data_IF_869589066895
#
_entry.id   IF_869589066895
#
_cell.length_a   1.000
_cell.length_b   1.000
_cell.length_c   1.000
_cell.angle_alpha   90.00
_cell.angle_beta   90.00
_cell.angle_gamma   90.00
#
_symmetry.space_group_name_H-M   'P 1'
#
loop_
_entity.id
_entity.type
_entity.pdbx_description
1 polymer ?
#
# COMPACT_ATOMS: atom_id res chain seq x y z
N UNK A 1 11.90 -1.21 6.46
CA UNK A 1 12.73 -2.11 6.94
C UNK A 1 12.36 -2.12 8.83
N UNK A 2 12.75 -0.97 9.24
CA UNK A 2 12.54 -0.21 10.45
C UNK A 2 10.94 -0.39 11.03
N UNK A 3 10.14 -0.43 10.35
CA UNK A 3 8.78 -0.75 10.79
C UNK A 3 8.78 -2.04 10.81
N UNK A 4 9.37 -2.81 10.34
CA UNK A 4 9.18 -4.37 10.20
C UNK A 4 9.94 -5.19 11.36
N UNK A 5 10.27 -4.41 12.26
CA UNK A 5 11.23 -5.10 13.11
C UNK A 5 12.57 -5.94 12.38
N UNK A 6 13.18 -6.10 11.55
CA UNK A 6 13.84 -6.94 10.62
C UNK A 6 15.79 -5.96 10.84
N UNK A 7 15.88 -6.75 11.78
CA UNK A 7 17.29 -5.94 11.81
C UNK A 7 18.39 -6.23 10.91
N UNK A 8 18.81 -4.65 10.38
CA UNK A 8 19.84 -5.01 8.90
C UNK A 8 21.10 -5.37 8.89
N UNK A 9 20.92 -5.73 10.56
CA UNK A 9 22.58 -6.20 11.13
C UNK A 9 22.51 -7.74 10.53
N UNK A 10 21.70 -8.49 11.10
CA UNK A 10 21.09 -9.92 10.70
C UNK A 10 21.22 -10.52 9.24
N UNK A 11 20.81 -9.62 8.77
CA UNK A 11 20.47 -9.86 7.05
C UNK A 11 22.05 -9.28 6.47
N UNK A 12 22.81 -8.20 6.84
CA UNK A 12 23.92 -7.80 6.81
C UNK A 12 25.34 -9.34 7.05
N UNK A 13 25.15 -9.83 8.37
CA UNK A 13 25.61 -10.66 8.79
C UNK A 13 25.97 -12.26 7.83
N UNK A 14 24.63 -12.28 7.31
CA UNK A 14 24.30 -13.42 6.58
C UNK A 14 24.75 -13.32 5.04
N UNK A 15 24.38 -12.13 4.64
CA UNK A 15 25.19 -11.98 3.53
C UNK A 15 26.87 -11.97 2.95
N UNK A 16 27.31 -11.43 4.31
CA UNK A 16 28.74 -11.33 4.63
C UNK A 16 29.52 -13.07 4.76
N UNK A 17 28.30 -13.57 5.46
CA UNK A 17 29.04 -14.91 5.74
C UNK A 17 28.72 -15.91 4.58
N UNK A 18 28.39 -15.35 3.55
CA UNK A 18 27.98 -16.55 2.01
C UNK A 18 28.56 -16.04 1.20
N UNK A 19 29.15 -14.94 1.29
CA UNK A 19 30.08 -14.02 0.47
C UNK A 19 31.50 -13.68 0.60
N UNK A 20 31.92 -14.39 1.58
CA UNK A 20 33.33 -14.76 2.64
C UNK A 20 34.39 -14.41 1.39
N UNK A 21 34.40 -14.65 0.07
CA UNK A 21 35.21 -15.28 -0.62
C UNK A 21 35.71 -13.82 -2.21
N UNK A 22 34.39 -12.49 -2.02
CA UNK A 22 35.32 -11.74 -2.64
C UNK A 22 36.06 -10.69 -2.46
N UNK A 23 36.69 -10.38 -2.95
CA UNK A 23 38.20 -9.01 -2.62
C UNK A 23 36.84 -8.03 -2.33
N UNK A 24 36.95 -7.25 -0.92
CA UNK A 24 36.25 -5.80 -0.81
C UNK A 24 36.75 -4.89 -1.64
N UNK A 25 35.85 -4.42 -2.03
CA UNK A 25 36.30 -2.85 -3.17
C UNK A 25 36.19 -1.98 -2.54
N UNK A 26 37.67 -1.40 -2.35
CA UNK A 26 37.85 -0.11 -1.60
C UNK A 26 36.97 1.00 -1.91
N UNK A 27 36.79 2.03 -0.76
CA UNK A 27 35.41 2.89 -0.91
C UNK A 27 36.12 4.12 -1.91
N UNK A 28 37.42 4.25 -2.30
CA UNK A 28 37.67 5.07 -3.21
C UNK A 28 37.38 4.22 -4.75
N UNK A 29 37.42 3.06 -4.76
CA UNK A 29 36.65 2.82 -6.32
C UNK A 29 35.06 3.08 -6.13
N UNK A 30 34.81 2.88 -5.26
CA UNK A 30 32.57 3.01 -5.55
C UNK A 30 32.17 3.58 -6.66
N UNK A 31 33.21 4.67 -7.39
CA UNK A 31 32.36 5.01 -8.71
C UNK A 31 32.40 4.31 -9.62
N UNK A 32 33.36 3.44 -9.93
CA UNK A 32 33.15 2.40 -11.16
C UNK A 32 32.63 0.95 -10.39
N UNK A 33 31.70 1.05 -9.47
CA UNK A 33 30.70 -0.11 -9.62
C UNK A 33 29.94 0.26 -10.42
N UNK A 34 29.96 -1.33 -11.72
CA UNK A 34 28.44 -1.13 -12.43
C UNK A 34 27.70 -1.94 -11.81
N UNK A 35 26.39 -1.60 -11.95
CA UNK A 35 24.85 -2.85 -11.62
C UNK A 35 25.19 -3.95 -12.42
N UNK A 36 25.01 -4.96 -11.74
CA UNK A 36 24.74 -6.58 -12.44
C UNK A 36 23.65 -6.45 -13.32
N UNK A 37 23.59 -7.19 -14.66
CA UNK A 37 22.39 -7.23 -15.62
C UNK A 37 21.46 -7.58 -14.84
N UNK A 38 21.25 -8.15 -13.69
CA UNK A 38 20.19 -8.60 -12.62
C UNK A 38 19.28 -7.41 -11.72
N UNK A 39 19.97 -6.47 -11.19
CA UNK A 39 19.98 -5.64 -10.85
C UNK A 39 19.54 -4.49 -11.64
N UNK A 40 19.35 -4.47 -13.02
CA UNK A 40 18.79 -3.36 -13.70
C UNK A 40 17.84 -3.83 -14.10
N UNK A 41 17.80 -5.46 -14.08
CA UNK A 41 15.95 -5.92 -14.56
C UNK A 41 15.46 -5.42 -13.13
N UNK A 42 15.85 -5.86 -11.98
CA UNK A 42 14.71 -5.70 -11.00
C UNK A 42 14.33 -4.15 -10.92
N UNK A 43 15.67 -2.79 -11.42
CA UNK A 43 15.24 -1.56 -11.10
C UNK A 43 13.96 -1.03 -12.42
N UNK A 44 14.06 -2.05 -13.56
CA UNK A 44 13.30 -1.85 -14.76
C UNK A 44 11.64 -2.46 -14.45
N UNK A 45 12.21 -3.54 -13.65
CA UNK A 45 10.24 -4.30 -12.92
C UNK A 45 9.57 -3.11 -12.11
N UNK A 46 10.77 -2.53 -11.02
CA UNK A 46 10.19 -1.31 -10.36
C UNK A 46 9.43 -0.54 -11.01
N UNK A 47 9.55 -0.39 -11.96
CA UNK A 47 8.99 1.06 -13.18
C UNK A 47 7.74 0.57 -13.26
N UNK A 48 7.83 -0.98 -13.64
CA UNK A 48 6.43 -1.14 -14.17
C UNK A 48 6.24 -1.67 -13.02
N UNK A 49 6.35 -1.85 -12.19
CA UNK A 49 5.21 -1.99 -10.83
C UNK A 49 4.40 -0.86 -10.09
N UNK A 50 4.93 0.12 -10.35
CA UNK A 50 4.75 1.22 -9.86
C UNK A 50 3.35 1.88 -11.02
N UNK A 51 3.73 1.64 -12.58
CA UNK A 51 2.84 1.75 -13.39
C UNK A 51 1.57 1.09 -13.31
N UNK A 52 1.98 -0.19 -12.90
CA UNK A 52 0.46 -0.92 -12.70
C UNK A 52 -0.40 -0.54 -11.28
N UNK A 53 0.34 -0.08 -10.47
CA UNK A 53 -0.63 0.56 -9.15
C UNK A 53 -0.90 1.64 -9.56
N UNK A 54 -0.89 2.61 -10.90
CA UNK A 54 -0.97 4.10 -11.43
C UNK A 54 -0.54 4.98 -10.59
N UNK A 55 0.61 4.54 -9.60
CA UNK A 55 2.02 5.60 -9.11
C UNK A 55 2.94 6.26 -10.23
N UNK A 56 2.41 7.47 -10.67
CA UNK A 56 3.53 8.09 -11.51
C UNK A 56 5.33 8.18 -10.82
N UNK A 57 5.40 7.85 -9.76
CA UNK A 57 6.94 7.49 -9.53
C UNK A 57 6.93 6.46 -8.38
N UNK A 58 7.92 5.32 -8.79
CA UNK A 58 8.49 4.13 -8.21
C UNK A 58 8.70 4.73 -6.57
N UNK A 59 8.21 4.16 -5.67
CA UNK A 59 8.69 4.01 -4.18
C UNK A 59 9.06 3.01 -3.90
N UNK A 60 9.87 2.62 -2.69
CA UNK A 60 10.85 1.78 -1.90
C UNK A 60 10.37 0.13 -2.19
N UNK A 61 8.94 1.02 -1.98
CA UNK A 61 8.11 -0.66 -1.48
C UNK A 61 8.02 -1.39 -3.09
N UNK A 62 8.02 -0.63 -4.15
CA UNK A 62 7.89 -1.01 -5.86
C UNK A 62 9.17 -1.70 -6.07
N UNK A 63 9.98 -1.24 -5.11
CA UNK A 63 11.54 -1.79 -5.77
C UNK A 63 11.40 -3.29 -4.29
N UNK A 64 11.02 -3.48 -3.60
CA UNK A 64 10.98 -4.37 -3.14
C UNK A 64 10.15 -5.18 -3.40
N UNK A 65 9.20 -5.05 -4.16
CA UNK A 65 8.05 -6.47 -5.11
C UNK A 65 9.28 -6.48 -5.75
N UNK A 66 9.58 -5.60 -6.88
CA UNK A 66 10.18 -6.61 -7.91
C UNK A 66 11.40 -7.26 -7.73
N UNK A 67 12.26 -6.76 -6.27
CA UNK A 67 13.43 -7.74 -6.03
C UNK A 67 12.58 -8.98 -5.61
N UNK A 68 11.51 -9.44 -4.69
CA UNK A 68 10.58 -10.17 -4.41
C UNK A 68 10.17 -11.37 -5.71
N UNK A 69 9.81 -10.35 -6.58
CA UNK A 69 9.61 -11.11 -8.25
C UNK A 69 10.98 -11.75 -8.99
N UNK A 70 11.59 -11.27 -8.64
CA UNK A 70 12.77 -11.00 -9.80
C UNK A 70 13.93 -12.08 -9.45
N UNK A 71 14.11 -11.83 -8.03
CA UNK A 71 15.64 -11.87 -7.36
C UNK A 71 15.47 -12.98 -6.99
N UNK A 72 16.38 -13.61 -6.94
CA UNK A 72 16.44 -15.40 -6.21
C UNK A 72 17.73 -15.28 -4.84
N UNK A 73 17.97 -13.87 -4.47
CA UNK A 73 19.30 -13.73 -3.74
C UNK A 73 19.24 -14.30 -2.07
N UNK A 74 19.98 -13.76 -1.75
CA UNK A 74 20.15 -14.37 -0.45
C UNK A 74 19.25 -13.23 0.70
N UNK A 75 19.32 -11.80 0.17
CA UNK A 75 18.68 -11.29 0.38
C UNK A 75 17.27 -11.54 0.44
N UNK A 76 16.50 -11.65 -0.54
CA UNK A 76 15.20 -12.35 -0.76
C UNK A 76 14.55 -13.57 -0.03
N UNK A 77 15.84 -14.34 0.14
CA UNK A 77 15.30 -15.45 0.38
C UNK A 77 15.39 -15.22 1.98
N UNK A 78 16.33 -14.38 2.46
CA UNK A 78 16.14 -13.87 4.07
C UNK A 78 14.97 -13.61 4.45
N UNK A 79 14.57 -12.58 3.63
CA UNK A 79 12.98 -11.27 3.95
C UNK A 79 12.07 -12.92 3.65
N UNK A 80 11.89 -13.94 3.15
CA UNK A 80 11.26 -14.92 2.95
C UNK A 80 11.10 -15.87 4.05
N UNK A 81 11.79 -16.05 4.88
CA UNK A 81 12.28 -17.06 6.06
C UNK A 81 11.07 -15.84 6.90
N UNK A 82 11.26 -14.51 6.80
CA UNK A 82 10.78 -13.76 7.77
C UNK A 82 9.22 -13.31 7.47
N UNK A 83 8.78 -13.96 6.90
CA UNK A 83 7.03 -14.26 5.96
C UNK A 83 6.75 -12.81 5.11
N UNK A 84 7.97 -12.15 4.73
CA UNK A 84 8.12 -11.26 4.08
C UNK A 84 8.03 -12.21 1.97
N UNK A 85 6.71 -12.07 1.86
CA UNK A 85 6.55 -12.65 0.49
C UNK A 85 5.99 -11.21 -0.55
N UNK A 86 6.03 -11.43 -1.68
CA UNK A 86 5.44 -10.77 -2.80
C UNK A 86 3.71 -10.56 -2.53
N UNK A 87 3.37 -11.86 -2.26
CA UNK A 87 1.56 -11.65 -2.11
C UNK A 87 1.48 -10.95 -0.90
N UNK A 88 2.09 -10.81 0.20
CA UNK A 88 2.10 -10.03 1.54
C UNK A 88 1.92 -8.70 1.37
N UNK A 89 3.29 -8.46 0.83
CA UNK A 89 3.33 -7.24 -0.23
C UNK A 89 2.26 -6.83 -1.35
N UNK A 90 2.19 -7.20 -2.15
CA UNK A 90 0.99 -7.00 -2.89
C UNK A 90 -0.52 -6.31 -2.01
N UNK A 91 -0.56 -7.38 -0.77
CA UNK A 91 -1.70 -7.14 -0.40
C UNK A 91 -1.85 -5.81 0.78
N UNK A 92 -0.76 -6.00 1.28
CA UNK A 92 -0.43 -4.08 1.93
C UNK A 92 -0.32 -3.24 1.17
N UNK A 93 0.29 -3.02 0.06
CA UNK A 93 0.05 -1.43 -1.10
C UNK A 93 -1.19 -1.88 -1.44
N UNK A 94 -2.25 -3.14 -1.28
CA UNK A 94 -3.30 -2.63 -1.21
C UNK A 94 -4.50 -2.21 -0.47
N UNK A 95 -4.02 -2.51 0.59
CA UNK A 95 -4.40 -2.08 2.24
C UNK A 95 -5.46 -2.69 2.50
N UNK A 96 -5.73 -3.97 2.17
CA UNK A 96 -5.84 -5.62 1.79
C UNK A 96 -5.36 -6.35 3.99
N UNK A 97 -3.98 -6.09 3.63
CA UNK A 97 -3.82 -7.00 5.07
C UNK A 97 -2.89 -6.11 5.66
N UNK A 98 -2.21 -5.92 7.08
CA UNK A 98 -1.28 -5.84 7.46
C UNK A 98 -0.07 -6.66 7.37
N UNK A 99 1.28 -6.04 6.99
CA UNK A 99 2.64 -6.46 6.92
C UNK A 99 2.53 -6.91 8.11
N UNK A 100 2.72 -8.77 8.15
CA UNK A 100 3.01 -9.59 9.33
C UNK A 100 4.68 -10.34 9.36
N UNK A 101 5.51 -9.87 9.93
CA UNK A 101 6.62 -10.45 9.97
C UNK A 101 7.21 -11.05 10.92
N UNK A 102 7.73 -12.54 10.57
CA UNK A 102 7.71 -13.64 11.48
C UNK A 102 9.32 -13.26 12.60
N UNK A 103 8.48 -12.81 13.87
CA UNK A 103 9.34 -13.32 14.87
C UNK A 103 9.42 -11.23 15.69
N UNK A 104 8.72 -10.12 15.13
CA UNK A 104 8.22 -9.18 16.01
C UNK A 104 7.39 -9.19 16.78
N UNK A 105 7.06 -10.49 16.65
CA UNK A 105 5.39 -10.17 17.52
C UNK A 105 5.50 -10.24 19.05
N UNK A 106 6.62 -10.07 19.75
CA UNK A 106 6.88 -9.31 21.25
C UNK A 106 6.43 -7.71 21.52
N UNK A 107 6.50 -6.75 20.18
CA UNK A 107 6.31 -5.32 20.52
C UNK A 107 4.29 -5.65 19.69
N UNK A 108 3.62 -6.50 19.08
CA UNK A 108 2.27 -6.31 18.52
C UNK A 108 1.61 -7.49 19.38
N UNK A 109 2.04 -8.15 20.15
CA UNK A 109 1.07 -9.00 21.38
C UNK A 109 0.62 -8.43 22.58
N UNK A 110 2.06 -6.96 23.08
CA UNK A 110 1.36 -6.11 23.54
C UNK A 110 0.32 -5.06 23.30
N UNK A 111 0.41 -4.47 22.15
CA UNK A 111 -0.80 -3.41 21.54
C UNK A 111 -1.95 -4.36 21.56
N UNK A 112 -1.80 -5.72 20.73
CA UNK A 112 -3.02 -6.37 20.68
C UNK A 112 -3.90 -6.45 21.77
N UNK A 113 -3.10 -6.64 22.85
CA UNK A 113 -3.73 -7.17 24.90
C UNK A 113 -3.82 -5.98 25.04
N UNK A 114 -3.05 -4.60 24.95
CA UNK A 114 -3.85 -3.20 25.49
C UNK A 114 -5.09 -3.09 24.26
N UNK A 115 -5.18 -2.53 23.29
CA UNK A 115 -6.41 -2.98 22.11
C UNK A 115 -7.53 -3.73 22.45
N UNK A 116 -7.18 -4.86 23.17
CA UNK A 116 -8.40 -5.88 23.37
C UNK A 116 -8.84 -5.47 24.81
N UNK A 117 -8.20 -5.11 25.93
CA UNK A 117 -8.43 -4.67 27.49
C UNK A 117 -9.38 -3.32 27.22
N UNK A 118 -8.46 -2.55 26.30
CA UNK A 118 -9.21 -1.16 25.71
C UNK A 118 -10.92 -1.12 25.33
N UNK A 119 -10.64 -2.09 24.56
CA UNK A 119 -12.16 -2.92 24.39
C UNK A 119 -12.93 -3.29 25.23
N UNK A 120 -12.50 -4.38 25.79
CA UNK A 120 -13.22 -4.77 26.92
C UNK A 120 -13.91 -3.36 28.42
N UNK A 121 -12.40 -2.34 28.46
CA UNK A 121 -13.21 -1.83 28.89
C UNK A 121 -14.57 -0.78 28.65
N UNK A 122 -14.26 -0.22 27.54
CA UNK A 122 -14.88 0.75 26.84
C UNK A 122 -16.64 -0.29 26.47
N UNK A 123 -16.08 -1.57 26.43
CA UNK A 123 -17.68 -2.14 26.03
C UNK A 123 -18.58 -2.59 27.24
N UNK A 124 -17.50 -2.26 28.54
CA UNK A 124 -18.45 -2.47 29.89
C UNK A 124 -18.72 -1.14 29.97
N UNK A 125 -18.36 0.15 29.66
CA UNK A 125 -18.85 1.33 30.06
C UNK A 125 -20.28 1.19 28.94
N UNK A 126 -20.25 0.86 27.78
CA UNK A 126 -21.33 1.59 27.12
C UNK A 126 -22.05 0.46 27.66
N UNK A 127 -22.13 -0.92 28.15
CA UNK A 127 -22.97 -1.80 28.43
C UNK A 127 -23.78 -0.78 29.93
N UNK A 128 -23.53 -0.28 30.85
CA UNK A 128 -23.33 0.53 32.02
C UNK A 128 -24.27 1.95 31.42
N UNK A 129 -24.42 2.24 30.18
CA UNK A 129 -24.77 3.58 29.85
C UNK A 129 -26.11 3.13 28.88
N UNK A 130 -25.85 1.85 28.62
CA UNK A 130 -27.24 1.53 27.59
C UNK A 130 -28.57 1.26 28.54
N UNK A 131 -28.60 1.56 29.35
CA UNK A 131 -29.66 1.53 30.60
C UNK A 131 -30.54 2.70 30.67
N UNK A 132 -30.73 3.87 29.74
CA UNK A 132 -31.22 5.05 29.55
C UNK A 132 -31.32 5.14 28.01
N UNK A 133 -32.49 6.09 27.55
CA UNK A 133 -32.82 6.63 26.40
C UNK A 133 -33.02 5.67 25.03
N UNK A 134 -34.69 5.00 25.03
CA UNK A 134 -35.07 4.66 23.83
C UNK A 134 -35.45 5.88 23.74
N UNK A 135 -35.68 5.51 21.87
CA UNK A 135 -36.49 6.27 21.15
C UNK A 135 -35.50 7.40 20.18
N UNK A 136 -35.00 7.49 18.67
CA UNK A 136 -35.34 7.80 17.68
C UNK A 136 -35.03 6.58 16.69
N UNK A 137 -35.56 7.07 16.07
CA UNK A 137 -36.04 6.79 14.23
C UNK A 137 -35.26 7.17 13.54
N UNK A 138 -34.48 6.62 12.16
CA UNK A 138 -33.80 7.03 11.52
C UNK A 138 -33.91 6.44 10.60
N UNK A 139 -34.74 7.09 9.10
CA UNK A 139 -35.82 7.08 7.88
C UNK A 139 -33.94 6.82 7.07
N UNK A 140 -33.84 5.62 6.15
CA UNK A 140 -32.88 5.14 5.35
C UNK A 140 -32.76 5.86 4.41
N UNK A 141 -31.89 6.99 4.17
CA UNK A 141 -31.79 7.64 2.67
C UNK A 141 -31.66 7.22 1.43
N UNK A 142 -32.87 7.41 0.44
CA UNK A 142 -33.07 6.53 -0.86
C UNK A 142 -31.90 7.24 -1.51
N UNK A 143 -30.69 6.28 -1.54
CA UNK A 143 -29.65 6.64 -2.92
C UNK A 143 -29.71 5.50 -3.80
N UNK A 144 -31.27 4.76 -4.14
CA UNK A 144 -31.13 3.87 -5.64
C UNK A 144 -31.37 4.87 -6.83
N UNK A 145 -29.94 4.56 -7.45
CA UNK A 145 -30.17 5.50 -8.83
C UNK A 145 -31.41 4.99 -9.75
N UNK A 146 -32.40 6.16 -10.58
CA UNK A 146 -33.92 5.69 -10.92
C UNK A 146 -33.35 4.92 -12.27
N UNK A 147 -32.13 4.31 -12.45
CA UNK A 147 -31.98 3.97 -13.49
C UNK A 147 -30.34 3.15 -13.48
N UNK A 148 -31.05 1.74 -12.66
CA UNK A 148 -29.51 1.41 -12.62
C UNK A 148 -29.15 0.33 -13.60
N UNK A 149 -29.47 -0.01 -14.39
CA UNK A 149 -29.14 -0.45 -15.59
C UNK A 149 -28.34 0.76 -16.80
N UNK A 150 -28.62 1.74 -16.58
CA UNK A 150 -27.79 2.58 -17.10
C UNK A 150 -26.70 3.35 -16.86
N UNK A 151 -26.33 3.36 -15.53
CA UNK A 151 -25.59 3.84 -15.08
C UNK A 151 -24.06 2.70 -14.44
N UNK A 152 -24.06 1.70 -15.15
CA UNK A 152 -23.22 0.74 -15.98
C UNK A 152 -22.77 1.21 -17.10
N UNK A 153 -22.92 2.19 -17.69
CA UNK A 153 -22.62 2.67 -19.34
C UNK A 153 -22.49 3.62 -19.24
N UNK A 154 -23.07 4.52 -18.04
CA UNK A 154 -23.31 6.40 -18.44
C UNK A 154 -22.30 6.79 -17.76
N UNK A 155 -21.82 8.02 -17.60
CA UNK A 155 -21.25 8.67 -16.60
C UNK A 155 -21.98 9.91 -16.51
N UNK A 156 -22.29 10.99 -14.96
CA UNK A 156 -22.89 11.85 -14.61
C UNK A 156 -22.11 12.80 -14.61
N UNK A 157 -21.80 13.16 -15.81
CA UNK A 157 -21.07 14.70 -15.63
C UNK A 157 -21.88 16.10 -14.78
N UNK A 158 -22.98 15.84 -14.13
CA UNK A 158 -23.39 16.99 -13.43
C UNK A 158 -22.86 16.65 -11.43
N UNK A 159 -23.06 15.24 -11.50
CA UNK A 159 -22.00 15.00 -10.05
C UNK A 159 -20.86 15.73 -10.07
N UNK A 160 -19.60 14.86 -11.09
CA UNK A 160 -18.39 15.61 -11.45
C UNK A 160 -17.91 17.03 -11.85
N UNK A 161 -19.58 17.89 -12.39
CA UNK A 161 -19.34 19.38 -12.54
C UNK A 161 -19.52 20.05 -11.38
N UNK A 162 -20.12 19.48 -10.59
CA UNK A 162 -20.44 20.22 -8.90
C UNK A 162 -19.29 19.61 -8.08
N UNK A 163 -18.52 19.01 -8.22
CA UNK A 163 -17.57 18.20 -7.35
C UNK A 163 -16.14 18.77 -7.90
N UNK A 164 -16.42 20.09 -9.43
CA UNK A 164 -14.88 20.62 -9.71
C UNK A 164 -14.21 19.87 -10.61
N UNK A 165 -14.58 18.39 -10.46
CA UNK A 165 -13.49 17.50 -11.54
C UNK A 165 -13.43 17.96 -13.10
N UNK A 166 -14.21 18.56 -13.11
CA UNK A 166 -14.12 19.05 -14.71
C UNK A 166 -13.36 19.87 -15.31
N UNK A 167 -12.08 19.58 -16.24
CA UNK A 167 -11.72 20.38 -17.30
C UNK A 167 -12.50 21.99 -17.50
N UNK A 168 -11.98 22.72 -17.85
CA UNK A 168 -12.43 23.88 -18.47
C UNK A 168 -12.96 23.69 -19.59
N UNK A 169 -13.38 24.40 -20.60
CA UNK A 169 -13.91 24.15 -21.77
C UNK A 169 -13.85 25.02 -22.39
N UNK A 170 -12.36 25.83 -22.83
CA UNK A 170 -11.73 26.87 -23.52
C UNK A 170 -12.48 27.40 -25.32
N UNK A 171 -12.93 27.92 -25.83
CA UNK A 171 -13.04 28.93 -26.73
C UNK A 171 -14.40 28.00 -27.24
N UNK A 172 -15.30 27.71 -26.22
CA UNK A 172 -16.88 26.94 -26.62
C UNK A 172 -18.07 27.53 -26.29
N UNK A 173 -17.88 28.96 -25.99
CA UNK A 173 -18.46 30.01 -25.72
C UNK A 173 -20.40 29.91 -26.58
N UNK A 174 -19.81 29.86 -28.00
CA UNK A 174 -20.92 30.54 -28.68
C UNK A 174 -21.98 28.82 -28.81
N UNK A 175 -21.33 28.20 -28.64
CA UNK A 175 -21.65 26.03 -28.59
C UNK A 175 -22.57 26.24 -27.05
N UNK A 176 -21.85 26.82 -26.69
CA UNK A 176 -22.58 26.15 -24.89
C UNK A 176 -24.01 27.28 -25.00
N UNK A 177 -23.75 28.65 -25.27
CA UNK A 177 -25.09 29.64 -25.44
C UNK A 177 -25.99 28.82 -26.09
N UNK A 178 -25.58 28.46 -27.42
CA UNK A 178 -26.50 27.94 -27.92
C UNK A 178 -27.48 26.37 -27.48
N UNK A 179 -26.65 25.93 -27.14
CA UNK A 179 -27.58 24.86 -26.36
C UNK A 179 -28.14 24.90 -25.21
N UNK A 180 -27.90 26.20 -24.24
CA UNK A 180 -28.75 26.64 -23.08
C UNK A 180 -29.83 27.45 -23.28
N UNK A 181 -29.72 27.94 -24.91
CA UNK A 181 -30.99 28.74 -25.11
C UNK A 181 -32.38 27.55 -25.79
#
# INVERSE_FOLDING_TARGET
LTMLDLLLWQMKNLIESKEMGRNMIPPDQADKLSLSEHAEKCLKAMYLEASKLGQTTPNTLHLLLALLDIDNGIGVYWLRTKGVTEQTLRAYLKGELPLVVKGSQRRRAVERKESIKNMEEQMDMALKNAKKQTDSKQEPQKDGSRTPMLDMYALDLTEEARAGQLDPVVRRDKEIDRLAQ
#
